data_IF_274744325780
#
_entry.id   IF_274744325780
#
_cell.length_a   1.000
_cell.length_b   1.000
_cell.length_c   1.000
_cell.angle_alpha   90.00
_cell.angle_beta   90.00
_cell.angle_gamma   90.00
#
_symmetry.space_group_name_H-M   'P 1'
#
loop_
_entity.id
_entity.type
_entity.pdbx_description
1 polymer ?
#
# COMPACT_ATOMS: atom_id res chain seq x y z
N UNK A 1 9.84 -27.59 15.97
CA UNK A 1 10.24 -26.28 15.96
C UNK A 1 9.36 -25.89 16.98
N UNK A 2 9.52 -25.38 18.38
CA UNK A 2 9.23 -24.55 18.98
C UNK A 2 8.39 -22.98 18.55
N UNK A 3 6.96 -23.11 18.47
CA UNK A 3 6.58 -22.05 17.77
C UNK A 3 6.64 -20.90 18.33
N UNK A 4 7.98 -20.48 18.38
CA UNK A 4 8.85 -19.07 18.93
C UNK A 4 8.82 -17.80 17.42
N UNK A 5 7.59 -16.49 18.57
CA UNK A 5 6.76 -15.77 17.52
C UNK A 5 7.30 -14.37 18.53
N UNK A 6 7.41 -13.07 17.95
CA UNK A 6 7.35 -11.98 18.49
C UNK A 6 5.98 -11.38 17.76
N UNK A 7 4.86 -11.11 18.67
CA UNK A 7 3.76 -10.45 18.25
C UNK A 7 3.52 -8.44 18.90
N UNK A 8 3.63 -7.93 17.80
CA UNK A 8 3.52 -6.60 17.85
C UNK A 8 2.44 -5.71 18.77
N UNK A 9 2.46 -5.09 19.68
CA UNK A 9 0.81 -5.13 20.80
C UNK A 9 0.69 -3.46 20.32
N UNK A 10 1.92 -2.64 20.23
CA UNK A 10 1.38 -1.14 20.74
C UNK A 10 2.82 -0.33 20.06
N UNK A 11 2.51 0.43 19.50
CA UNK A 11 3.81 2.01 18.92
C UNK A 11 3.00 2.92 19.64
N UNK A 12 3.86 3.69 20.10
CA UNK A 12 4.18 5.05 21.06
C UNK A 12 4.68 6.11 20.72
N UNK A 13 4.54 7.13 20.69
CA UNK A 13 4.95 8.24 20.74
C UNK A 13 5.13 9.42 21.67
N UNK A 14 5.62 9.81 22.60
CA UNK A 14 5.49 10.77 23.81
C UNK A 14 6.97 11.50 23.21
N UNK A 15 5.77 12.96 23.46
CA UNK A 15 6.57 14.02 23.35
C UNK A 15 5.91 14.47 24.92
N UNK A 16 6.54 15.97 25.11
CA UNK A 16 6.33 16.62 26.35
C UNK A 16 4.53 17.15 26.47
N UNK A 17 4.37 17.62 25.38
CA UNK A 17 2.70 17.84 25.39
C UNK A 17 2.01 16.93 24.47
N UNK A 18 2.64 16.21 23.51
CA UNK A 18 2.03 15.68 22.14
C UNK A 18 2.24 13.69 22.55
N UNK A 19 0.98 13.50 22.61
CA UNK A 19 0.94 11.75 22.59
C UNK A 19 0.57 11.35 21.13
N UNK A 20 1.06 10.39 20.50
CA UNK A 20 0.78 9.50 19.50
C UNK A 20 0.75 8.16 19.37
N UNK A 21 -0.29 7.27 19.26
CA UNK A 21 -0.55 5.89 19.77
C UNK A 21 -1.22 5.11 18.28
N UNK A 22 -0.35 3.89 18.52
CA UNK A 22 -1.08 2.69 17.36
C UNK A 22 -1.03 1.49 18.31
N UNK A 23 -2.37 1.01 17.94
CA UNK A 23 -2.51 -0.70 18.69
C UNK A 23 -2.55 -1.11 17.63
N UNK A 24 -1.84 -2.62 17.61
CA UNK A 24 -2.46 -3.92 16.60
C UNK A 24 -3.16 -4.99 17.39
N UNK A 25 -3.84 -5.42 16.67
CA UNK A 25 -4.77 -6.19 17.24
C UNK A 25 -4.20 -8.21 16.71
N UNK A 26 -4.82 -8.99 17.10
CA UNK A 26 -4.10 -9.99 16.77
C UNK A 26 -4.51 -10.86 15.14
N UNK A 27 -3.90 -11.09 14.61
CA UNK A 27 -4.28 -11.28 12.51
C UNK A 27 -3.60 -10.17 11.83
N UNK A 28 -4.34 -9.82 10.90
CA UNK A 28 -4.37 -9.04 9.74
C UNK A 28 -4.47 -7.89 10.29
N UNK A 29 -3.47 -6.90 10.11
CA UNK A 29 -3.98 -5.86 10.86
C UNK A 29 -3.60 -4.30 9.09
N UNK A 30 -4.69 -4.02 9.11
CA UNK A 30 -4.83 -2.80 7.49
C UNK A 30 -5.03 -1.40 8.02
N UNK A 31 -3.53 -0.74 7.57
CA UNK A 31 -3.72 0.33 7.98
C UNK A 31 -3.86 1.44 6.59
N UNK A 32 -5.19 2.16 6.47
CA UNK A 32 -5.39 3.01 5.39
C UNK A 32 -5.29 4.35 5.92
N UNK A 33 -4.70 5.05 4.51
CA UNK A 33 -4.66 6.86 4.74
C UNK A 33 -4.41 7.19 3.57
N UNK A 34 -4.49 8.40 3.50
CA UNK A 34 -4.41 9.09 2.22
C UNK A 34 -2.72 9.35 2.04
N UNK A 35 -2.14 8.85 0.46
CA UNK A 35 -1.08 9.48 0.43
C UNK A 35 0.12 10.34 1.08
N UNK A 36 1.39 10.05 1.03
CA UNK A 36 2.20 11.28 2.33
C UNK A 36 1.24 11.41 4.03
N UNK A 37 0.68 10.82 4.34
CA UNK A 37 0.21 10.55 5.83
C UNK A 37 1.28 9.61 7.10
N UNK A 38 2.26 9.49 7.06
CA UNK A 38 3.09 8.85 7.94
C UNK A 38 3.17 7.48 7.73
N UNK A 39 2.64 6.62 6.81
CA UNK A 39 2.44 5.09 6.73
C UNK A 39 4.18 4.56 6.42
N UNK A 40 4.73 4.96 5.31
CA UNK A 40 5.91 4.49 5.39
C UNK A 40 6.87 4.48 6.28
N UNK A 41 6.76 6.19 7.27
CA UNK A 41 7.34 6.49 8.40
C UNK A 41 7.01 5.64 9.42
N UNK A 42 5.58 4.71 9.59
CA UNK A 42 5.74 3.68 10.47
C UNK A 42 6.42 2.91 10.21
N UNK A 43 6.91 2.35 9.56
CA UNK A 43 7.43 0.74 9.05
C UNK A 43 9.33 1.45 9.61
N UNK A 44 9.05 2.31 8.43
CA UNK A 44 10.37 2.98 9.09
C UNK A 44 11.02 3.35 10.30
N UNK A 45 10.18 3.33 11.48
CA UNK A 45 9.78 3.57 12.58
C UNK A 45 9.93 1.62 13.65
N UNK A 46 9.61 1.13 13.03
CA UNK A 46 9.37 -0.38 13.17
C UNK A 46 10.78 -0.56 13.17
N UNK A 47 11.67 -0.47 12.31
CA UNK A 47 12.68 -0.99 11.47
C UNK A 47 13.68 -0.21 12.43
N UNK A 48 13.81 1.40 13.18
CA UNK A 48 14.20 2.00 14.49
C UNK A 48 14.59 1.27 15.27
N UNK A 49 13.02 0.53 16.00
CA UNK A 49 12.54 -0.13 16.73
C UNK A 49 13.32 -1.38 17.53
N UNK A 50 13.42 -2.33 16.25
CA UNK A 50 14.69 -3.40 15.88
C UNK A 50 15.55 -3.78 15.49
N UNK A 51 16.31 -1.63 16.05
CA UNK A 51 17.73 -1.95 16.26
C UNK A 51 18.17 -1.33 15.51
N UNK A 52 17.37 -0.56 13.90
CA UNK A 52 18.04 0.41 12.99
C UNK A 52 19.11 1.63 13.85
N UNK A 53 19.52 2.24 12.87
CA UNK A 53 20.86 2.78 13.27
C UNK A 53 19.93 4.31 13.77
N UNK A 54 19.36 4.98 12.31
CA UNK A 54 19.07 6.33 12.24
C UNK A 54 16.85 6.37 12.35
N UNK A 55 16.62 7.22 12.23
CA UNK A 55 15.16 7.29 11.77
C UNK A 55 15.03 8.66 11.13
N UNK A 56 14.18 8.48 10.12
CA UNK A 56 14.42 9.67 9.35
C UNK A 56 13.66 10.97 9.81
N UNK A 57 14.55 12.26 9.60
CA UNK A 57 13.70 13.39 10.40
C UNK A 57 13.12 13.89 9.87
N UNK A 58 11.81 14.27 10.69
CA UNK A 58 10.64 15.11 9.81
C UNK A 58 10.19 16.25 10.48
N UNK A 59 8.92 17.08 10.51
CA UNK A 59 8.49 18.24 11.13
C UNK A 59 8.05 17.71 11.77
N UNK A 60 6.98 16.91 11.96
CA UNK A 60 6.21 16.45 13.08
C UNK A 60 6.64 15.58 13.91
N UNK A 61 7.96 15.25 14.08
CA UNK A 61 8.58 14.18 15.24
C UNK A 61 9.20 15.15 15.25
N UNK A 62 9.74 16.33 15.35
CA UNK A 62 9.91 17.21 16.68
C UNK A 62 9.18 17.80 17.92
N UNK A 63 8.14 16.85 17.65
CA UNK A 63 6.89 16.91 18.52
C UNK A 63 7.30 15.77 19.94
N UNK A 64 7.96 15.09 19.28
CA UNK A 64 8.01 13.52 20.19
C UNK A 64 9.73 13.47 20.49
N UNK A 65 9.78 12.94 21.29
CA UNK A 65 10.95 12.60 22.54
C UNK A 65 11.62 11.30 22.42
N UNK A 66 10.21 10.72 22.78
CA UNK A 66 10.82 9.01 22.77
C UNK A 66 9.53 7.75 22.25
N UNK A 67 9.85 7.01 21.84
CA UNK A 67 9.10 6.48 21.13
C UNK A 67 9.18 4.82 21.95
N UNK A 68 7.72 4.44 22.02
CA UNK A 68 7.53 3.32 23.25
C UNK A 68 7.05 2.07 21.96
N UNK A 69 7.68 0.62 22.06
CA UNK A 69 6.86 -0.52 21.55
C UNK A 69 6.57 -1.55 22.39
N UNK A 70 5.41 -2.02 22.51
CA UNK A 70 5.47 -3.15 23.48
C UNK A 70 4.96 -4.47 22.28
N UNK A 71 5.31 -5.55 22.84
CA UNK A 71 5.10 -7.14 21.95
C UNK A 71 4.92 -7.78 22.74
N UNK A 72 4.32 -8.79 22.90
CA UNK A 72 4.19 -9.98 23.49
C UNK A 72 5.32 -11.33 22.28
N UNK A 73 5.79 -12.14 23.83
CA UNK A 73 6.57 -13.36 23.46
C UNK A 73 6.19 -14.73 23.08
N UNK A 74 6.39 -15.82 22.87
CA UNK A 74 5.73 -16.97 22.46
C UNK A 74 5.44 -17.85 24.15
N UNK A 75 5.79 -17.48 25.13
CA UNK A 75 6.35 -17.64 26.72
C UNK A 75 4.34 -16.85 27.27
N UNK A 76 4.05 -15.65 26.34
CA UNK A 76 3.03 -15.00 26.78
C UNK A 76 3.26 -14.30 27.41
N UNK A 77 4.65 -13.70 27.50
CA UNK A 77 5.04 -12.41 28.38
C UNK A 77 5.08 -11.13 27.65
N UNK A 78 4.68 -10.27 28.57
CA UNK A 78 4.43 -8.73 27.56
C UNK A 78 5.44 -7.95 27.82
N UNK A 79 6.47 -7.91 27.11
CA UNK A 79 7.42 -6.86 27.00
C UNK A 79 7.42 -5.13 26.20
N UNK A 80 7.72 -4.05 27.06
CA UNK A 80 8.09 -2.71 26.51
C UNK A 80 9.09 -2.53 25.94
N UNK A 81 10.06 -1.88 24.59
CA UNK A 81 11.19 -1.65 24.74
C UNK A 81 10.88 -0.01 24.19
N UNK A 82 11.84 0.69 24.96
CA UNK A 82 11.65 2.24 24.79
C UNK A 82 12.82 2.94 24.35
N UNK A 83 12.62 3.69 23.49
CA UNK A 83 14.06 4.20 22.19
C UNK A 83 14.44 5.83 22.56
N UNK A 84 14.87 6.57 22.53
CA UNK A 84 14.68 8.06 22.17
C UNK A 84 14.74 8.40 20.66
N UNK A 85 13.83 9.47 20.27
CA UNK A 85 13.70 9.37 18.76
C UNK A 85 15.40 10.19 18.17
N UNK A 86 16.10 10.68 18.89
CA UNK A 86 17.63 10.33 18.75
C UNK A 86 18.50 9.47 18.76
N UNK A 87 18.04 8.62 18.73
CA UNK A 87 18.55 6.83 18.78
C UNK A 87 19.34 6.87 20.05
N UNK A 88 20.56 6.01 19.80
CA UNK A 88 20.93 5.27 21.45
C UNK A 88 20.79 3.95 21.99
N UNK A 89 20.56 3.79 23.20
CA UNK A 89 20.38 2.75 23.67
C UNK A 89 18.67 2.45 23.93
N UNK A 90 18.51 1.40 24.46
CA UNK A 90 17.06 0.89 24.73
C UNK A 90 16.71 0.66 26.13
N UNK A 91 15.40 1.06 27.06
CA UNK A 91 15.16 0.66 28.31
C UNK A 91 14.18 -0.74 27.61
N UNK A 92 14.33 -1.77 28.15
CA UNK A 92 13.48 -3.13 28.04
C UNK A 92 12.62 -3.22 29.52
N UNK A 93 11.61 -3.14 29.67
CA UNK A 93 10.40 -3.43 31.07
C UNK A 93 9.63 -3.85 30.70
N UNK A 94 9.47 -5.44 31.87
CA UNK A 94 8.42 -6.54 31.83
C UNK A 94 7.21 -5.82 32.08
N UNK A 95 6.55 -6.02 31.39
CA UNK A 95 4.90 -5.25 31.49
C UNK A 95 4.05 -6.24 32.86
N UNK A 96 4.39 -7.62 32.71
CA UNK A 96 3.47 -8.63 33.06
C UNK A 96 4.73 -8.48 35.11
N UNK A 97 5.54 -7.62 35.47
CA UNK A 97 6.59 -7.33 36.61
C UNK A 97 6.54 -5.50 36.48
N UNK A 98 5.52 -4.71 36.87
CA UNK A 98 5.43 -3.55 36.57
C UNK A 98 6.30 -2.77 37.64
N UNK A 99 6.62 -3.63 38.96
CA UNK A 99 7.62 -2.98 39.86
C UNK A 99 9.43 -3.65 39.57
N UNK A 100 9.67 -4.21 38.25
CA UNK A 100 10.60 -4.40 37.33
C UNK A 100 11.36 -3.01 37.11
N UNK A 101 12.93 -3.43 38.12
CA UNK A 101 13.54 -2.22 37.19
C UNK A 101 14.24 -2.32 35.84
N UNK A 102 13.93 -1.16 34.87
CA UNK A 102 14.42 -1.15 33.44
C UNK A 102 15.62 -1.99 33.21
N UNK A 103 15.81 -2.83 32.22
CA UNK A 103 17.02 -3.22 32.31
C UNK A 103 17.71 -2.50 30.22
N UNK A 104 19.23 -1.90 30.44
CA UNK A 104 19.07 -1.09 29.58
C UNK A 104 20.02 -1.79 28.37
N UNK A 105 19.36 -2.28 27.11
CA UNK A 105 19.83 -2.81 26.02
C UNK A 105 20.76 -1.88 25.25
N UNK A 106 21.85 -1.98 24.55
CA UNK A 106 22.46 -1.40 23.89
C UNK A 106 22.44 -1.88 22.53
N UNK A 107 22.29 -0.80 21.45
CA UNK A 107 21.60 -0.57 20.34
C UNK A 107 23.10 -1.71 19.17
N UNK A 108 24.08 -1.50 19.71
CA UNK A 108 24.83 -2.31 18.74
C UNK A 108 25.11 -4.04 19.54
N UNK A 109 25.07 -4.93 18.22
CA UNK A 109 25.35 -6.19 18.80
C UNK A 109 27.27 -6.17 18.92
N UNK A 110 27.60 -6.96 19.78
CA UNK A 110 28.75 -7.64 19.92
C UNK A 110 28.71 -9.05 20.19
N UNK A 111 29.39 -9.73 19.24
CA UNK A 111 30.01 -10.96 19.99
C UNK A 111 30.14 -11.45 21.25
N UNK A 112 28.89 -12.44 21.45
CA UNK A 112 29.61 -13.01 23.61
C UNK A 112 29.33 -12.06 24.12
N UNK A 113 28.22 -11.04 23.96
CA UNK A 113 27.49 -9.87 24.85
C UNK A 113 26.13 -10.15 25.33
N UNK A 114 25.00 -10.01 25.82
CA UNK A 114 24.10 -10.48 25.75
C UNK A 114 23.31 -9.19 26.40
N UNK A 115 23.86 -7.95 26.67
CA UNK A 115 23.11 -6.74 27.29
C UNK A 115 22.88 -5.61 25.77
N UNK A 116 22.41 -6.87 24.69
CA UNK A 116 22.03 -5.77 23.79
C UNK A 116 20.53 -5.96 23.12
N UNK A 117 20.07 -5.35 22.55
CA UNK A 117 18.68 -5.71 21.55
C UNK A 117 18.68 -6.91 20.59
N UNK A 118 19.57 -6.92 20.41
CA UNK A 118 19.47 -8.34 18.90
C UNK A 118 19.66 -9.51 19.84
N UNK A 119 20.83 -9.40 20.40
CA UNK A 119 21.00 -10.74 21.62
C UNK A 119 19.63 -11.07 22.41
N UNK A 120 18.66 -9.82 22.70
CA UNK A 120 17.71 -10.30 23.09
C UNK A 120 16.50 -10.50 22.30
N UNK A 121 15.97 -10.15 21.13
CA UNK A 121 15.30 -10.77 20.40
C UNK A 121 15.27 -11.87 19.91
N UNK A 122 16.34 -12.22 19.51
CA UNK A 122 16.99 -13.19 19.70
C UNK A 122 16.72 -14.36 20.70
N UNK A 123 16.77 -13.98 21.33
CA UNK A 123 16.48 -14.98 22.41
C UNK A 123 14.99 -15.49 22.35
N UNK A 124 14.09 -14.39 22.19
CA UNK A 124 12.45 -14.69 21.77
C UNK A 124 12.18 -15.30 20.98
N UNK A 125 12.60 -14.96 19.77
CA UNK A 125 12.76 -16.47 18.94
C UNK A 125 13.35 -17.72 18.35
N UNK A 126 14.05 -18.05 19.72
CA UNK A 126 14.95 -19.33 19.50
C UNK A 126 16.30 -19.30 18.98
N UNK A 127 16.77 -18.20 18.46
CA UNK A 127 18.12 -18.19 17.82
C UNK A 127 19.04 -17.72 18.41
N UNK A 128 19.51 -18.10 19.60
CA UNK A 128 20.67 -17.27 20.42
C UNK A 128 21.90 -17.81 19.97
N UNK A 129 23.15 -16.70 19.61
CA UNK A 129 24.43 -17.50 19.66
C UNK A 129 24.46 -17.92 18.10
N UNK A 130 23.94 -17.93 17.28
CA UNK A 130 23.82 -18.42 15.80
C UNK A 130 25.00 -17.71 15.33
N UNK A 131 25.75 -18.35 14.00
CA UNK A 131 26.70 -17.94 13.55
C UNK A 131 26.34 -17.95 11.62
N UNK A 132 26.65 -17.05 11.26
CA UNK A 132 26.45 -16.79 9.75
C UNK A 132 27.81 -16.30 9.32
N UNK A 133 27.76 -17.30 7.80
CA UNK A 133 29.06 -16.75 6.70
C UNK A 133 28.92 -15.15 6.19
N UNK A 134 30.06 -14.74 6.72
CA UNK A 134 30.02 -13.43 6.35
C UNK A 134 31.29 -13.26 5.06
N UNK A 135 31.87 -14.25 4.78
CA UNK A 135 32.36 -13.95 3.72
C UNK A 135 32.97 -15.84 3.23
N UNK A 136 32.62 -16.52 1.87
CA UNK A 136 32.86 -17.24 1.40
C UNK A 136 34.36 -17.51 1.13
N UNK A 137 34.95 -16.31 0.74
CA UNK A 137 36.12 -16.82 0.14
C UNK A 137 37.16 -15.93 1.66
N UNK A 138 36.64 -16.06 2.27
CA UNK A 138 37.93 -15.81 3.26
C UNK A 138 37.75 -16.80 4.40
N UNK A 139 36.74 -17.62 4.21
CA UNK A 139 36.07 -18.67 5.47
C UNK A 139 35.91 -17.48 6.47
N UNK A 140 35.22 -16.45 6.46
CA UNK A 140 34.99 -16.11 7.98
C UNK A 140 33.50 -15.94 8.42
N UNK A 141 33.29 -16.36 9.36
CA UNK A 141 31.72 -16.04 9.80
C UNK A 141 31.80 -14.92 11.07
N UNK A 142 30.28 -14.09 11.26
CA UNK A 142 30.22 -13.50 12.21
C UNK A 142 28.82 -13.71 13.11
N UNK A 143 28.45 -13.30 13.89
CA UNK A 143 27.16 -13.99 14.63
C UNK A 143 26.36 -13.04 14.00
N UNK A 144 25.30 -14.05 14.09
CA UNK A 144 24.17 -13.39 13.85
C UNK A 144 23.50 -12.28 14.69
N UNK A 145 22.97 -11.55 13.56
CA UNK A 145 22.13 -10.23 14.41
C UNK A 145 20.81 -10.14 14.10
N UNK A 146 19.79 -9.70 15.23
CA UNK A 146 18.28 -9.24 14.60
C UNK A 146 18.36 -8.97 13.43
N UNK A 147 19.12 -7.78 12.98
CA UNK A 147 19.14 -6.99 11.80
C UNK A 147 19.30 -7.70 10.29
N UNK A 148 20.00 -9.04 10.36
CA UNK A 148 19.60 -9.72 9.69
C UNK A 148 18.69 -10.65 9.11
N UNK A 149 17.53 -10.28 9.95
CA UNK A 149 15.99 -11.05 10.01
C UNK A 149 15.05 -10.11 10.00
N UNK A 150 15.76 -9.08 10.51
CA UNK A 150 14.63 -7.38 10.84
C UNK A 150 14.05 -7.31 9.30
N UNK A 151 14.73 -7.11 8.30
CA UNK A 151 14.68 -7.30 6.20
C UNK A 151 13.75 -8.48 6.22
N UNK A 152 13.16 -9.16 6.61
CA UNK A 152 12.90 -10.50 6.11
C UNK A 152 11.43 -10.47 6.59
N UNK A 153 11.46 -9.45 7.40
CA UNK A 153 10.08 -9.52 8.46
C UNK A 153 9.54 -8.21 7.88
N UNK A 154 10.20 -7.33 8.07
CA UNK A 154 9.43 -5.85 7.66
C UNK A 154 10.10 -5.54 6.02
N UNK A 155 9.13 -5.65 5.16
CA UNK A 155 9.46 -5.54 3.72
C UNK A 155 9.12 -4.19 3.49
N UNK A 156 9.66 -3.17 2.67
CA UNK A 156 9.35 -1.68 2.54
C UNK A 156 8.86 -1.95 0.85
N UNK A 157 8.46 -0.96 0.49
CA UNK A 157 7.59 -1.13 -1.21
C UNK A 157 8.81 -0.84 -2.00
N UNK A 158 9.77 -0.45 -1.95
CA UNK A 158 10.99 -0.12 -2.48
C UNK A 158 11.70 -1.54 -2.94
N UNK A 159 11.74 -2.23 -1.85
CA UNK A 159 12.16 -4.02 -1.50
C UNK A 159 10.89 -4.68 -2.95
N UNK A 160 9.67 -4.19 -2.46
CA UNK A 160 8.81 -5.08 -3.26
C UNK A 160 8.99 -4.85 -4.77
N UNK A 161 9.32 -3.67 -5.59
CA UNK A 161 9.40 -3.39 -6.22
C UNK A 161 10.60 -4.17 -7.32
N UNK A 162 11.33 -4.08 -6.54
CA UNK A 162 12.82 -4.53 -7.14
C UNK A 162 13.47 -6.00 -8.13
N UNK A 163 13.64 -6.11 -9.03
CA UNK A 163 13.50 -7.18 -9.90
C UNK A 163 14.53 -8.44 -9.69
N UNK A 164 15.17 -7.57 -8.25
CA UNK A 164 15.95 -9.31 -7.81
C UNK A 164 15.71 -10.22 -6.44
N UNK A 165 16.01 -10.96 -6.41
CA UNK A 165 16.07 -11.90 -5.31
C UNK A 165 15.34 -11.03 -4.06
N UNK A 166 14.50 -11.60 -3.52
CA UNK A 166 13.64 -10.64 -2.18
C UNK A 166 14.84 -10.73 -1.22
N UNK A 167 15.49 -12.20 -1.15
CA UNK A 167 16.25 -12.25 0.15
C UNK A 167 17.88 -11.59 0.04
N UNK A 168 18.27 -11.20 -1.23
CA UNK A 168 19.39 -10.28 -1.64
C UNK A 168 18.87 -8.38 -1.44
N UNK A 169 19.68 -7.20 -1.20
CA UNK A 169 19.57 -6.12 -0.66
C UNK A 169 20.39 -5.26 -2.01
N UNK A 170 20.99 -6.13 -2.88
CA UNK A 170 21.81 -5.81 -4.01
C UNK A 170 23.07 -5.36 -3.90
N UNK A 171 23.41 -5.41 -2.52
CA UNK A 171 24.66 -4.84 -2.14
C UNK A 171 25.57 -6.33 -2.09
N UNK A 172 26.94 -5.95 -2.82
CA UNK A 172 27.85 -7.57 -2.96
C UNK A 172 28.11 -7.75 -1.73
N UNK A 173 28.87 -6.88 -1.24
CA UNK A 173 29.51 -7.10 0.96
C UNK A 173 28.70 -7.93 1.41
N UNK A 174 26.95 -8.00 1.38
CA UNK A 174 26.33 -8.42 2.32
C UNK A 174 25.62 -9.46 1.93
N UNK A 175 25.69 -9.96 0.72
CA UNK A 175 25.11 -11.37 -0.09
C UNK A 175 25.43 -12.53 0.30
N UNK A 176 26.80 -12.71 1.12
CA UNK A 176 27.03 -13.73 1.73
C UNK A 176 26.19 -14.11 3.00
N UNK A 177 26.34 -12.90 3.52
CA UNK A 177 25.57 -13.32 5.03
C UNK A 177 24.23 -13.42 4.93
N UNK A 178 23.40 -12.69 3.44
CA UNK A 178 22.02 -12.41 3.65
C UNK A 178 21.67 -13.97 3.69
N UNK A 179 22.37 -14.48 1.73
CA UNK A 179 22.22 -15.98 1.83
C UNK A 179 22.32 -16.97 3.11
N UNK A 180 23.41 -16.39 3.50
CA UNK A 180 23.85 -17.76 5.17
C UNK A 180 22.55 -17.70 5.98
N UNK A 181 21.82 -16.56 5.71
CA UNK A 181 21.16 -16.23 7.11
C UNK A 181 19.63 -16.85 6.62
N UNK A 182 19.42 -17.13 5.26
CA UNK A 182 18.32 -17.63 4.81
C UNK A 182 18.52 -19.28 4.97
N UNK A 183 20.07 -19.67 4.31
CA UNK A 183 20.31 -20.91 4.83
C UNK A 183 19.76 -21.37 6.10
N UNK A 184 20.04 -20.84 7.30
CA UNK A 184 19.99 -20.78 8.76
C UNK A 184 18.85 -21.07 9.04
N UNK A 185 17.74 -20.51 7.72
CA UNK A 185 16.26 -20.55 8.75
C UNK A 185 15.62 -21.90 7.97
N UNK A 186 15.76 -22.00 6.84
CA UNK A 186 15.72 -23.13 6.21
C UNK A 186 16.04 -24.57 6.30
N UNK A 187 17.41 -24.48 6.84
CA UNK A 187 17.98 -26.16 7.61
C UNK A 187 18.26 -25.97 9.11
N UNK A 188 17.83 -24.96 9.58
CA UNK A 188 18.59 -24.79 11.18
C UNK A 188 19.76 -25.29 11.65
N UNK A 189 20.55 -24.60 10.60
CA UNK A 189 22.09 -25.58 10.48
C UNK A 189 22.73 -23.71 10.85
N UNK A 190 23.55 -23.56 11.52
CA UNK A 190 24.18 -22.54 11.04
C UNK A 190 25.68 -22.70 10.65
N UNK A 191 26.72 -21.83 10.87
CA UNK A 191 27.57 -21.97 10.14
C UNK A 191 29.09 -21.82 10.40
N UNK A 192 28.88 -22.08 12.08
CA UNK A 192 29.81 -22.28 13.40
C UNK A 192 31.18 -23.16 12.85
N UNK A 193 30.93 -24.36 11.91
CA UNK A 193 32.12 -25.62 12.06
C UNK A 193 32.51 -24.64 10.94
N UNK A 194 32.76 -23.89 10.49
CA UNK A 194 33.21 -23.23 9.29
C UNK A 194 34.77 -22.51 9.73
N UNK A 195 35.78 -23.43 10.03
CA UNK A 195 37.24 -22.72 10.33
C UNK A 195 37.61 -21.77 9.10
N UNK A 196 37.79 -20.34 9.93
CA UNK A 196 38.63 -19.82 8.47
C UNK A 196 40.04 -20.22 8.49
N UNK A 197 39.80 -20.10 7.27
CA UNK A 197 41.36 -20.54 6.00
C UNK A 197 42.32 -18.96 7.19
N UNK A 198 43.24 -20.02 8.04
CA UNK A 198 44.59 -18.67 8.20
C UNK A 198 45.36 -18.75 6.81
N UNK A 199 45.56 -17.34 6.55
CA UNK A 199 46.05 -16.70 4.97
C UNK A 199 47.35 -17.85 4.63
N UNK A 200 47.04 -18.92 4.09
CA UNK A 200 47.84 -19.35 3.18
C UNK A 200 47.94 -19.83 2.04
N UNK A 201 48.75 -18.69 0.72
CA UNK A 201 48.31 -18.65 -0.15
C UNK A 201 47.98 -20.20 -1.11
N UNK A 202 46.83 -20.27 -1.59
CA UNK A 202 46.07 -21.65 -2.42
C UNK A 202 47.08 -20.97 -3.64
N UNK A 203 47.88 -22.06 -3.63
CA UNK A 203 48.67 -22.52 -4.74
C UNK A 203 47.87 -22.41 -6.05
N UNK A 204 48.73 -21.11 -6.81
CA UNK A 204 48.20 -21.24 -8.57
C UNK A 204 47.82 -22.51 -8.81
N UNK A 205 48.46 -23.76 -8.20
CA UNK A 205 48.31 -25.46 -8.92
C UNK A 205 46.86 -25.63 -8.41
N UNK A 206 46.78 -25.70 -7.20
CA UNK A 206 44.90 -25.81 -7.13
C UNK A 206 44.41 -25.47 -7.33
N UNK A 207 44.17 -23.60 -7.45
CA UNK A 207 43.49 -23.02 -8.36
C UNK A 207 43.32 -23.32 -9.88
N UNK A 208 44.15 -23.84 -10.34
CA UNK A 208 44.09 -24.16 -12.05
C UNK A 208 43.03 -25.78 -12.21
N UNK A 209 43.83 -26.30 -10.78
CA UNK A 209 42.77 -27.86 -10.87
C UNK A 209 41.62 -27.44 -11.04
N UNK A 210 41.07 -26.85 -9.81
CA UNK A 210 39.42 -26.32 -9.59
C UNK A 210 38.71 -25.67 -10.95
N UNK A 211 39.62 -25.02 -11.55
CA UNK A 211 38.98 -24.09 -12.45
C UNK A 211 39.29 -25.43 -13.75
N UNK A 212 40.11 -26.09 -13.91
CA UNK A 212 39.90 -26.93 -15.10
C UNK A 212 38.80 -27.95 -14.81
N UNK A 213 38.40 -28.94 -13.48
CA UNK A 213 37.14 -29.02 -13.18
C UNK A 213 36.14 -28.41 -13.67
N UNK A 214 35.64 -27.17 -13.32
CA UNK A 214 34.56 -26.65 -13.29
C UNK A 214 34.46 -25.95 -15.16
N UNK A 215 35.38 -25.98 -15.64
CA UNK A 215 35.16 -25.98 -17.21
C UNK A 215 34.80 -27.22 -17.86
N UNK A 216 35.92 -28.51 -17.25
CA UNK A 216 35.14 -30.15 -17.76
C UNK A 216 33.57 -30.09 -17.74
N UNK A 217 33.15 -29.36 -16.69
CA UNK A 217 31.54 -29.29 -16.42
C UNK A 217 30.92 -28.64 -17.09
N UNK A 218 31.32 -27.75 -17.03
CA UNK A 218 30.82 -26.61 -18.07
C UNK A 218 30.97 -26.79 -19.49
N UNK A 219 31.81 -27.47 -19.94
CA UNK A 219 31.97 -27.57 -21.44
C UNK A 219 30.91 -29.38 -21.85
N UNK A 220 30.99 -29.88 -20.73
CA UNK A 220 29.50 -31.11 -21.33
C UNK A 220 28.41 -30.63 -20.46
N UNK A 221 28.10 -29.77 -20.32
CA UNK A 221 26.64 -29.14 -19.79
C UNK A 221 26.05 -28.15 -21.37
N UNK A 222 27.24 -27.72 -22.05
CA UNK A 222 26.93 -26.75 -23.42
C UNK A 222 26.64 -27.76 -24.16
N UNK A 223 27.46 -28.73 -24.37
CA UNK A 223 27.48 -30.18 -25.01
C UNK A 223 26.46 -31.14 -25.10
N UNK A 224 25.56 -30.83 -23.79
CA UNK A 224 24.39 -31.81 -23.50
C UNK A 224 23.13 -30.79 -24.53
N UNK A 225 23.60 -29.91 -24.27
CA UNK A 225 22.70 -28.51 -24.59
C UNK A 225 22.17 -28.59 -26.29
N UNK A 226 23.45 -28.76 -26.76
CA UNK A 226 23.42 -29.55 -28.65
C UNK A 226 23.24 -28.21 -29.30
N UNK A 227 23.01 -26.61 -28.70
CA UNK A 227 23.09 -25.71 -29.56
C UNK A 227 24.56 -24.49 -29.45
N UNK A 228 24.65 -23.71 -30.56
CA UNK A 228 25.38 -23.12 -31.21
C UNK A 228 25.58 -21.62 -30.52
N UNK A 229 26.38 -21.35 -30.08
CA UNK A 229 26.81 -19.62 -29.51
C UNK A 229 26.17 -18.57 -30.42
N UNK A 230 26.52 -18.71 -32.00
CA UNK A 230 26.09 -18.07 -32.66
C UNK A 230 24.14 -18.13 -32.97
N UNK A 231 24.18 -19.43 -33.15
CA UNK A 231 22.54 -19.25 -33.01
C UNK A 231 21.89 -18.78 -31.92
N UNK A 232 22.24 -19.42 -30.84
CA UNK A 232 21.45 -18.79 -29.59
C UNK A 232 21.65 -17.15 -29.49
N UNK A 233 22.48 -16.20 -30.43
CA UNK A 233 22.31 -14.94 -30.44
C UNK A 233 21.90 -14.51 -31.29
N UNK A 234 21.53 -15.33 -32.98
CA UNK A 234 20.54 -14.88 -33.45
C UNK A 234 18.83 -15.02 -33.31
N UNK A 235 18.29 -16.38 -32.13
CA UNK A 235 17.74 -16.63 -31.91
C UNK A 235 17.19 -15.45 -30.54
N UNK A 236 18.21 -14.87 -30.04
CA UNK A 236 17.71 -13.77 -28.45
C UNK A 236 17.55 -12.46 -29.42
N UNK A 237 18.33 -12.44 -30.34
CA UNK A 237 17.72 -11.38 -31.09
C UNK A 237 16.69 -11.09 -31.92
N UNK A 238 15.93 -12.39 -32.50
CA UNK A 238 14.66 -12.30 -33.01
C UNK A 238 13.67 -12.51 -31.72
N UNK A 239 13.65 -13.11 -30.50
CA UNK A 239 12.76 -12.91 -29.46
C UNK A 239 13.01 -11.35 -29.03
N UNK A 240 14.08 -10.63 -28.93
CA UNK A 240 13.57 -9.14 -28.36
C UNK A 240 13.10 -8.46 -29.34
N UNK A 241 13.25 -8.62 -30.98
CA UNK A 241 12.16 -8.20 -32.03
C UNK A 241 10.85 -8.60 -31.93
N UNK A 242 10.36 -9.79 -31.30
CA UNK A 242 9.69 -10.28 -30.88
C UNK A 242 8.35 -9.61 -29.34
N UNK A 243 9.33 -9.63 -28.73
CA UNK A 243 9.35 -9.17 -27.13
C UNK A 243 8.84 -7.66 -27.66
N UNK A 244 9.75 -6.94 -28.10
CA UNK A 244 9.26 -5.36 -28.40
C UNK A 244 8.00 -4.77 -28.64
N UNK A 245 7.28 -5.99 -30.33
CA UNK A 245 6.23 -6.02 -31.25
C UNK A 245 5.10 -6.12 -30.08
N UNK A 246 5.46 -6.93 -28.80
CA UNK A 246 4.07 -7.67 -28.34
C UNK A 246 3.70 -6.74 -27.21
N UNK A 247 5.06 -5.76 -26.62
CA UNK A 247 5.08 -4.73 -25.76
C UNK A 247 3.98 -3.78 -26.18
N UNK A 248 4.56 -3.19 -27.65
CA UNK A 248 3.45 -2.43 -28.16
C UNK A 248 2.11 -2.72 -28.47
N UNK A 249 1.72 -3.90 -28.74
CA UNK A 249 0.70 -4.48 -28.53
C UNK A 249 -0.09 -4.32 -27.54
N UNK A 250 0.50 -4.90 -26.65
CA UNK A 250 0.54 -4.84 -24.72
C UNK A 250 -0.35 -3.40 -24.97
N UNK A 251 0.67 -2.83 -25.02
CA UNK A 251 0.60 -1.17 -24.30
C UNK A 251 -0.81 -0.91 -25.03
N UNK A 252 -0.97 -0.78 -26.32
CA UNK A 252 -1.94 -0.19 -27.19
C UNK A 252 -3.63 -0.90 -26.77
N UNK A 253 -3.39 -1.84 -26.38
CA UNK A 253 -4.65 -3.06 -25.57
C UNK A 253 -5.03 -2.31 -24.50
N UNK A 254 -3.95 -2.05 -23.48
CA UNK A 254 -4.35 -1.46 -22.44
C UNK A 254 -4.72 0.19 -22.07
N UNK A 255 -4.19 0.77 -23.37
CA UNK A 255 -4.41 2.25 -23.59
C UNK A 255 -5.88 2.15 -24.24
N UNK A 256 -6.71 1.11 -24.69
CA UNK A 256 -7.85 1.01 -25.47
C UNK A 256 -8.97 0.58 -24.37
N UNK A 257 -8.28 -0.46 -23.50
CA UNK A 257 -9.27 -0.78 -22.14
C UNK A 257 -9.23 0.64 -21.30
N UNK A 258 -8.27 1.45 -20.82
CA UNK A 258 -8.30 2.28 -20.19
C UNK A 258 -9.16 3.64 -20.42
N UNK A 259 -9.39 4.02 -22.10
CA UNK A 259 -10.48 4.59 -22.83
C UNK A 259 -11.79 4.57 -22.53
N UNK A 260 -11.71 3.19 -22.48
CA UNK A 260 -13.55 2.48 -22.71
C UNK A 260 -13.69 2.23 -21.15
N UNK A 261 -12.95 2.05 -20.26
CA UNK A 261 -13.29 2.50 -18.73
C UNK A 261 -13.57 3.27 -18.07
N UNK A 262 -12.89 4.52 -18.68
CA UNK A 262 -12.79 5.72 -18.11
C UNK A 262 -14.51 6.32 -19.34
N UNK A 263 -15.06 5.80 -20.27
CA UNK A 263 -15.81 6.20 -20.80
C UNK A 263 -17.06 5.72 -20.41
N UNK A 264 -16.88 4.30 -19.61
CA UNK A 264 -18.44 3.70 -18.68
C UNK A 264 -18.78 4.28 -17.45
N UNK A 265 -17.33 4.74 -16.88
CA UNK A 265 -17.11 5.51 -15.60
C UNK A 265 -18.07 7.14 -16.11
N UNK A 266 -17.58 7.51 -16.69
CA UNK A 266 -18.93 8.92 -17.41
C UNK A 266 -20.06 8.70 -17.54
N UNK A 267 -19.97 7.53 -18.10
CA UNK A 267 -21.99 6.90 -18.80
C UNK A 267 -22.49 7.00 -17.51
N UNK A 268 -22.00 6.57 -16.48
CA UNK A 268 -22.25 5.38 -15.14
C UNK A 268 -22.78 7.21 -14.63
N UNK A 269 -21.51 7.86 -14.24
CA UNK A 269 -21.95 9.13 -13.42
C UNK A 269 -23.11 10.15 -14.01
N UNK A 270 -23.31 10.07 -14.90
CA UNK A 270 -23.93 10.86 -15.95
C UNK A 270 -25.28 10.27 -15.54
N UNK A 271 -25.93 8.36 -15.66
CA UNK A 271 -27.00 8.27 -15.23
C UNK A 271 -27.47 8.29 -13.76
N UNK A 272 -26.51 8.38 -12.79
CA UNK A 272 -27.26 8.65 -11.84
C UNK A 272 -27.09 9.79 -11.37
N UNK A 273 -26.50 11.17 -11.64
CA UNK A 273 -26.76 12.48 -11.70
C UNK A 273 -28.19 12.43 -12.38
N UNK A 274 -28.61 12.03 -13.49
CA UNK A 274 -29.72 12.10 -14.36
C UNK A 274 -31.21 11.68 -13.12
N UNK A 275 -30.67 10.32 -12.94
CA UNK A 275 -31.23 9.51 -11.39
C UNK A 275 -31.44 10.19 -10.07
N UNK A 276 -30.80 11.01 -9.76
CA UNK A 276 -30.78 11.65 -8.30
C UNK A 276 -31.84 12.76 -8.66
N UNK A 277 -31.64 13.61 -9.78
CA UNK A 277 -32.63 14.63 -9.93
C UNK A 277 -34.10 13.86 -10.72
N UNK A 278 -34.39 12.92 -11.21
CA UNK A 278 -35.38 12.38 -11.20
C UNK A 278 -36.26 12.05 -9.91
N UNK A 279 -35.53 11.53 -9.47
CA UNK A 279 -36.20 11.19 -7.08
C UNK A 279 -36.20 12.34 -6.73
N UNK A 280 -35.66 13.42 -7.13
CA UNK A 280 -35.74 14.93 -6.43
C UNK A 280 -36.78 15.29 -6.89
N UNK A 281 -37.12 15.53 -8.23
CA UNK A 281 -38.39 15.73 -9.13
C UNK A 281 -39.66 15.19 -8.57
N UNK A 282 -39.39 13.52 -8.33
CA UNK A 282 -40.76 13.05 -7.84
C UNK A 282 -40.99 13.06 -6.39
N UNK A 283 -39.76 13.42 -5.85
CA UNK A 283 -40.32 13.92 -4.25
C UNK A 283 -41.22 15.31 -4.02
N UNK A 284 -40.40 16.19 -5.39
CA UNK A 284 -41.22 17.65 -5.21
C UNK A 284 -42.70 17.31 -5.63
N UNK A 285 -43.23 16.45 -7.21
CA UNK A 285 -44.04 16.51 -7.28
C UNK A 285 -45.16 15.67 -5.99
N UNK A 286 -44.60 14.90 -5.84
CA UNK A 286 -45.46 14.60 -4.21
C UNK A 286 -45.50 15.51 -3.50
N UNK A 287 -44.73 15.90 -3.25
CA UNK A 287 -45.86 17.32 -2.04
C UNK A 287 -46.20 18.62 -2.40
N UNK A 288 -46.17 18.70 -4.09
CA UNK A 288 -47.32 19.66 -4.46
C UNK A 288 -48.85 19.19 -5.10
N UNK A 289 -48.95 18.12 -4.91
CA UNK A 289 -49.99 17.26 -5.02
C UNK A 289 -50.24 17.42 -3.40
N UNK A 290 -50.21 17.24 -2.70
CA UNK A 290 -50.38 17.88 -0.86
C UNK A 290 -50.60 19.22 -0.53
N UNK A 291 -50.25 20.02 -1.55
CA UNK A 291 -50.27 21.34 -1.45
C UNK A 291 -51.29 21.81 -1.97
N UNK A 292 -51.65 21.17 -3.34
CA UNK A 292 -52.71 21.47 -4.37
C UNK A 292 -54.25 21.38 -3.53
N UNK A 293 -54.11 20.11 -3.13
CA UNK A 293 -55.02 19.64 -1.98
C UNK A 293 -55.39 20.62 -0.93
N UNK A 294 -54.74 20.88 -0.35
CA UNK A 294 -54.54 21.90 0.63
C UNK A 294 -55.09 23.39 0.57
N UNK A 295 -54.82 24.19 -0.74
CA UNK A 295 -55.43 24.86 -1.32
C UNK A 295 -56.66 24.77 -1.82
N UNK A 296 -56.80 23.77 -2.63
CA UNK A 296 -58.62 23.31 -2.90
C UNK A 296 -59.34 23.20 -1.66
N UNK A 297 -59.02 22.56 -0.53
CA UNK A 297 -59.45 22.24 0.74
C UNK A 297 -59.86 24.17 1.49
N UNK A 298 -58.77 24.65 1.21
CA UNK A 298 -58.50 25.93 1.87
C UNK A 298 -59.70 27.12 0.76
N UNK A 299 -59.65 27.22 -0.41
CA UNK A 299 -60.80 28.18 -0.95
C UNK A 299 -62.38 27.42 -0.51
N UNK A 300 -62.04 26.33 -0.27
CA UNK A 300 -63.65 25.46 -0.66
C UNK A 300 -64.02 26.21 1.38
N UNK A 301 -63.40 25.96 2.38
CA UNK A 301 -63.32 27.02 3.42
C UNK A 301 -63.53 28.52 3.31
N UNK A 302 -62.72 29.08 2.67
CA UNK A 302 -62.96 30.34 2.40
C UNK A 302 -64.46 30.84 1.86
N UNK A 303 -64.53 29.89 0.73
CA UNK A 303 -66.34 30.16 -0.22
C UNK A 303 -67.36 29.63 1.21
N UNK A 304 -67.25 29.05 1.78
CA UNK A 304 -68.58 28.55 2.78
C UNK A 304 -68.27 30.13 4.04
N UNK A 305 -67.08 30.05 4.09
CA UNK A 305 -67.40 31.80 4.84
C UNK A 305 -67.75 32.67 4.49
N UNK A 306 -67.72 33.30 3.29
CA UNK A 306 -68.05 34.34 2.36
C UNK A 306 -69.50 33.90 2.43
N UNK A 307 -70.45 32.27 2.01
CA UNK A 307 -71.60 31.96 1.44
C UNK A 307 -72.40 32.23 3.15
N UNK A 308 -71.73 32.01 4.02
CA UNK A 308 -72.00 32.24 5.12
C UNK A 308 -72.66 33.45 5.69
N UNK A 309 -71.09 34.74 5.60
CA UNK A 309 -71.46 35.71 6.10
C UNK A 309 -72.41 36.85 4.99
N UNK A 310 -72.65 36.16 3.92
CA UNK A 310 -73.62 37.11 2.72
C UNK A 310 -75.11 36.68 3.14
N UNK A 311 -75.39 35.05 3.86
CA UNK A 311 -76.63 34.58 3.82
C UNK A 311 -76.60 35.45 5.38
N UNK A 312 -75.89 35.63 6.27
CA UNK A 312 -76.32 36.26 7.54
C UNK A 312 -76.56 37.48 7.41
N UNK A 313 -76.09 38.39 6.45
CA UNK A 313 -76.45 39.79 6.13
C UNK A 313 -77.87 40.08 5.60
N UNK A 314 -78.19 39.11 5.23
CA UNK A 314 -80.00 39.03 4.80
C UNK A 314 -80.66 38.66 5.83
N UNK A 315 -80.48 37.86 6.90
CA UNK A 315 -81.59 38.04 7.80
C UNK A 315 -82.17 38.61 8.33
N UNK A 316 -83.28 39.16 8.13
CA UNK A 316 -84.22 39.69 8.77
C UNK A 316 -84.05 39.61 10.01
N UNK A 317 -84.06 40.30 11.16
CA UNK A 317 -84.32 40.33 12.67
C UNK A 317 -86.08 40.40 12.95
N UNK A 318 -86.56 39.06 13.14
CA UNK A 318 -88.19 38.70 13.38
C UNK A 318 -88.34 38.85 15.02
N UNK A 319 -89.68 39.44 15.23
CA UNK A 319 -89.73 38.83 16.67
C UNK A 319 -89.61 37.28 17.02
N UNK A 320 -89.35 37.92 18.59
CA UNK A 320 -89.18 35.86 19.02
C UNK A 320 -90.11 35.20 19.01
N UNK A 321 -90.17 33.87 18.26
CA UNK A 321 -91.17 33.08 18.36
C UNK A 321 -91.66 32.64 19.85
N UNK A 322 -90.83 32.62 20.96
CA UNK A 322 -90.82 32.35 22.08
C UNK A 322 -91.69 32.98 23.09
N UNK A 323 -90.95 34.59 23.11
CA UNK A 323 -91.44 35.37 24.15
C UNK A 323 -92.44 36.73 23.46
N UNK A 324 -92.53 36.56 22.10
CA UNK A 324 -92.74 37.80 21.36
C UNK A 324 -91.90 39.16 21.66
N UNK A 325 -90.97 39.17 21.99
CA UNK A 325 -90.44 40.49 21.89
C UNK A 325 -90.03 40.77 20.69
N UNK A 326 -90.29 42.05 19.98
CA UNK A 326 -89.89 42.75 19.22
C UNK A 326 -88.33 42.85 18.70
N UNK A 327 -88.22 43.12 17.79
CA UNK A 327 -86.19 43.07 17.71
C UNK A 327 -85.58 44.58 18.44
N UNK A 328 -86.29 45.69 19.07
CA UNK A 328 -85.94 46.43 19.21
C UNK A 328 -85.18 45.99 21.26
N UNK A 329 -86.09 45.19 21.36
CA UNK A 329 -86.15 44.64 22.48
C UNK A 329 -85.37 43.14 22.66
N UNK A 330 -84.18 43.12 21.45
CA UNK A 330 -84.12 41.50 21.39
C UNK A 330 -81.73 41.78 22.06
N UNK A 331 -81.61 43.23 22.44
CA UNK A 331 -80.26 43.29 22.65
C UNK A 331 -79.08 42.77 21.90
N UNK A 332 -79.57 42.18 20.81
CA UNK A 332 -78.95 41.38 19.57
C UNK A 332 -77.36 42.34 19.57
N UNK A 333 -77.41 43.71 19.52
CA UNK A 333 -76.22 44.43 19.22
C UNK A 333 -75.15 44.74 20.64
N UNK A 334 -75.46 44.15 21.68
CA UNK A 334 -74.69 43.97 22.43
C UNK A 334 -73.49 42.83 22.27
N UNK A 335 -73.33 41.47 22.15
CA UNK A 335 -72.74 40.25 21.99
C UNK A 335 -71.63 39.88 20.54
N UNK A 336 -72.20 41.24 19.65
CA UNK A 336 -71.51 40.93 18.58
C UNK A 336 -70.87 42.12 17.91
N UNK A 337 -69.64 42.55 18.61
CA UNK A 337 -68.88 43.74 17.71
C UNK A 337 -68.43 43.06 16.05
N UNK A 338 -69.22 42.15 15.07
CA UNK A 338 -68.03 41.10 14.13
C UNK A 338 -68.62 42.33 12.96
N UNK A 339 -67.63 42.60 12.37
CA UNK A 339 -68.08 43.21 10.83
C UNK A 339 -67.88 42.76 10.07
N UNK A 340 -68.72 41.69 9.90
CA UNK A 340 -69.05 40.49 8.76
C UNK A 340 -69.04 41.10 7.41
N UNK A 341 -69.15 42.21 7.40
CA UNK A 341 -68.74 43.05 5.82
C UNK A 341 -66.92 43.03 5.80
N UNK A 342 -66.61 43.07 6.61
CA UNK A 342 -64.93 43.44 7.17
C UNK A 342 -64.32 41.36 6.59
N UNK A 343 -65.24 40.60 7.30
CA UNK A 343 -64.69 38.64 7.02
C UNK A 343 -65.26 38.82 5.89
N UNK A 344 -65.77 38.92 5.04
CA UNK A 344 -66.47 38.58 3.81
C UNK A 344 -65.35 39.41 2.52
N UNK A 345 -65.08 40.69 2.88
CA UNK A 345 -64.22 41.06 1.97
C UNK A 345 -62.29 40.71 2.06
N UNK A 346 -62.63 40.19 3.35
CA UNK A 346 -60.76 39.34 3.86
C UNK A 346 -61.03 38.27 3.51
N UNK A 347 -62.07 37.12 3.22
CA UNK A 347 -62.16 35.84 3.08
C UNK A 347 -62.16 36.25 1.29
N UNK A 348 -62.59 36.39 0.22
CA UNK A 348 -62.90 37.12 -0.59
C UNK A 348 -61.59 37.68 -1.22
N UNK A 349 -61.18 38.28 -0.87
CA UNK A 349 -59.48 38.85 -0.94
C UNK A 349 -58.47 37.86 -0.70
N UNK A 350 -58.25 36.71 -0.01
CA UNK A 350 -57.67 36.07 0.58
C UNK A 350 -57.88 34.28 -0.44
N UNK A 351 -58.80 33.96 -0.44
CA UNK A 351 -59.45 33.23 -1.95
C UNK A 351 -58.65 33.32 -3.36
N UNK A 352 -59.06 35.21 -3.47
CA UNK A 352 -58.29 35.24 -4.75
C UNK A 352 -56.52 34.93 -4.86
N UNK A 353 -56.14 35.37 -3.61
CA UNK A 353 -54.80 35.14 -3.51
C UNK A 353 -54.56 33.52 -3.75
N UNK A 354 -54.93 32.73 -2.62
CA UNK A 354 -55.30 31.36 -2.69
C UNK A 354 -55.28 30.10 -4.34
N UNK A 355 -56.11 31.10 -4.87
CA UNK A 355 -56.21 30.96 -6.39
C UNK A 355 -55.15 31.35 -7.37
N UNK A 356 -54.91 32.28 -7.13
CA UNK A 356 -53.35 32.69 -7.86
C UNK A 356 -52.35 32.02 -7.79
N UNK A 357 -52.10 31.39 -5.97
CA UNK A 357 -50.76 30.62 -5.96
C UNK A 357 -51.06 29.04 -6.58
N UNK A 358 -52.88 28.83 -6.71
CA UNK A 358 -52.70 27.28 -6.93
C UNK A 358 -52.77 27.49 -8.60
N UNK A 359 -52.51 28.24 -9.10
CA UNK A 359 -52.45 28.89 -10.78
C UNK A 359 -50.82 28.69 -10.85
N UNK A 360 -49.50 29.52 -9.99
CA UNK A 360 -48.83 29.33 -10.24
C UNK A 360 -47.83 28.38 -10.00
N UNK A 361 -48.47 27.00 -8.60
CA UNK A 361 -48.46 25.93 -8.46
C UNK A 361 -48.50 25.29 -9.89
N UNK A 362 -49.59 25.12 -10.44
CA UNK A 362 -49.89 23.87 -11.63
C UNK A 362 -48.78 24.47 -12.78
N UNK A 363 -48.60 25.64 -12.91
CA UNK A 363 -47.72 26.22 -13.81
C UNK A 363 -46.01 25.52 -13.29
N UNK A 364 -45.45 25.44 -12.24
CA UNK A 364 -44.35 24.61 -11.64
C UNK A 364 -44.63 22.97 -11.97
N UNK A 365 -45.89 22.30 -11.73
CA UNK A 365 -46.19 21.20 -11.56
C UNK A 365 -45.79 20.71 -13.45
N UNK A 366 -46.24 21.52 -14.29
CA UNK A 366 -46.03 21.26 -15.84
C UNK A 366 -44.34 21.49 -16.38
N UNK A 367 -43.82 21.93 -15.56
CA UNK A 367 -42.66 22.26 -15.51
C UNK A 367 -41.92 21.41 -15.38
N UNK A 368 -41.95 21.40 -14.12
CA UNK A 368 -41.13 19.79 -13.98
C UNK A 368 -41.96 17.98 -14.39
N UNK A 369 -42.96 18.05 -14.55
CA UNK A 369 -43.06 16.77 -15.39
C UNK A 369 -42.33 16.66 -16.86
N UNK A 370 -42.74 17.96 -17.72
CA UNK A 370 -41.51 17.64 -18.70
C UNK A 370 -40.56 17.80 -18.57
N UNK A 371 -39.84 18.42 -17.20
CA UNK A 371 -38.45 18.00 -17.13
C UNK A 371 -37.81 16.60 -16.90
N UNK A 372 -38.95 15.94 -15.87
CA UNK A 372 -39.20 14.44 -15.67
C UNK A 372 -38.69 14.01 -17.35
N UNK A 373 -39.86 13.62 -17.80
CA UNK A 373 -39.65 13.44 -19.47
C UNK A 373 -38.65 13.56 -20.37
N UNK A 374 -38.01 14.33 -19.97
CA UNK A 374 -36.78 14.68 -21.26
C UNK A 374 -35.74 13.49 -20.03
N UNK A 375 -35.39 14.22 -19.04
CA UNK A 375 -34.32 13.40 -17.72
C UNK A 375 -34.36 11.86 -18.22
N UNK A 376 -35.77 11.44 -18.30
CA UNK A 376 -35.94 9.78 -18.49
C UNK A 376 -35.39 9.31 -19.58
N UNK A 377 -35.55 10.51 -20.77
CA UNK A 377 -34.75 9.77 -22.16
C UNK A 377 -33.73 9.76 -22.06
N UNK A 378 -33.15 10.98 -21.45
CA UNK A 378 -31.51 10.87 -21.11
C UNK A 378 -30.94 9.93 -20.36
N UNK A 379 -31.59 9.43 -19.50
CA UNK A 379 -31.28 8.21 -18.90
C UNK A 379 -31.22 7.03 -19.73
N UNK A 380 -32.26 6.62 -20.37
CA UNK A 380 -32.48 5.66 -21.44
C UNK A 380 -30.79 5.42 -22.20
N UNK A 381 -30.39 6.98 -22.74
CA UNK A 381 -29.72 6.75 -23.77
C UNK A 381 -28.77 6.42 -22.94
N UNK A 382 -27.89 7.01 -21.79
CA UNK A 382 -26.95 6.71 -20.78
C UNK A 382 -26.74 5.31 -20.13
N UNK A 383 -27.70 4.53 -19.77
CA UNK A 383 -27.99 3.64 -19.67
C UNK A 383 -27.48 2.26 -21.06
N UNK A 384 -28.15 2.80 -22.02
CA UNK A 384 -28.16 1.82 -23.04
C UNK A 384 -25.73 2.15 -23.55
N UNK A 385 -25.39 3.02 -23.38
CA UNK A 385 -24.23 3.81 -23.50
C UNK A 385 -23.48 3.11 -22.81
N UNK A 386 -23.68 2.51 -21.48
CA UNK A 386 -23.12 1.90 -20.65
C UNK A 386 -23.04 -0.03 -21.03
N UNK A 387 -24.53 -0.24 -20.78
CA UNK A 387 -24.23 -1.24 -21.05
C UNK A 387 -23.61 -1.97 -22.54
N UNK A 388 -23.34 -0.99 -23.61
CA UNK A 388 -22.84 -0.91 -24.67
C UNK A 388 -21.07 -1.09 -24.16
N UNK A 389 -20.69 -0.52 -23.20
CA UNK A 389 -19.24 -0.30 -23.46
C UNK A 389 -18.94 -1.55 -22.35
N UNK A 390 -19.80 -1.91 -21.55
CA UNK A 390 -19.20 -2.98 -20.56
C UNK A 390 -19.44 -3.96 -21.21
N UNK A 391 -20.51 -4.47 -21.71
CA UNK A 391 -20.28 -5.76 -23.14
C UNK A 391 -18.28 -5.57 -23.76
N UNK A 392 -18.76 -4.43 -24.59
CA UNK A 392 -17.40 -4.79 -25.64
C UNK A 392 -15.92 -4.63 -24.78
N UNK A 393 -15.99 -4.32 -23.23
CA UNK A 393 -14.93 -4.77 -22.27
C UNK A 393 -14.54 -6.23 -22.03
N UNK A 394 -15.78 -6.30 -21.87
CA UNK A 394 -16.30 -7.78 -21.20
C UNK A 394 -15.87 -8.84 -22.41
N UNK A 395 -16.61 -8.50 -23.47
CA UNK A 395 -16.29 -9.70 -24.43
C UNK A 395 -15.00 -9.45 -25.33
N UNK A 396 -14.75 -8.71 -25.64
CA UNK A 396 -13.70 -8.00 -26.59
C UNK A 396 -11.92 -8.01 -26.33
N UNK A 397 -11.89 -6.51 -25.18
CA UNK A 397 -10.94 -6.06 -24.89
C UNK A 397 -10.45 -6.68 -23.92
N UNK A 398 -10.74 -7.17 -22.60
CA UNK A 398 -10.16 -7.95 -21.35
C UNK A 398 -9.45 -9.44 -21.94
N UNK A 399 -10.46 -9.96 -22.81
CA UNK A 399 -10.07 -11.11 -23.22
C UNK A 399 -8.30 -10.93 -23.93
N UNK A 400 -8.39 -9.60 -24.87
CA UNK A 400 -7.28 -9.18 -25.69
C UNK A 400 -6.42 -8.95 -24.69
N UNK A 401 -6.48 -7.98 -23.79
CA UNK A 401 -5.32 -8.04 -23.08
C UNK A 401 -4.82 -8.78 -22.45
N UNK A 402 -5.49 -9.79 -21.80
CA UNK A 402 -5.03 -10.73 -20.96
C UNK A 402 -4.30 -11.76 -21.95
N UNK A 403 -4.66 -12.41 -23.77
CA UNK A 403 -3.78 -12.81 -24.47
C UNK A 403 -2.68 -12.22 -24.75
N UNK A 404 -2.63 -11.14 -25.05
CA UNK A 404 -1.40 -10.42 -24.95
C UNK A 404 -0.21 -10.56 -24.03
N UNK A 405 -1.09 -10.42 -22.87
CA UNK A 405 -0.34 -10.61 -21.43
C UNK A 405 0.30 -12.42 -21.19
N UNK A 406 -0.19 -13.03 -21.53
CA UNK A 406 0.13 -14.51 -21.72
C UNK A 406 1.34 -14.35 -22.86
N UNK A 407 1.23 -14.33 -24.06
CA UNK A 407 2.09 -14.21 -24.99
C UNK A 407 3.35 -13.42 -24.60
N UNK A 408 3.24 -12.34 -23.72
CA UNK A 408 4.69 -11.93 -23.68
C UNK A 408 4.92 -12.26 -22.22
N UNK A 409 4.60 -13.22 -21.52
CA UNK A 409 5.01 -13.64 -20.11
C UNK A 409 5.97 -14.55 -20.98
N UNK A 410 5.47 -15.65 -22.26
CA UNK A 410 5.92 -16.96 -22.96
C UNK A 410 7.49 -16.61 -23.72
N UNK A 411 7.04 -15.30 -24.05
CA UNK A 411 8.43 -14.71 -24.41
C UNK A 411 9.58 -14.16 -24.02
N UNK A 412 9.05 -14.02 -22.43
CA UNK A 412 10.39 -13.50 -21.95
C UNK A 412 10.89 -14.83 -21.06
N UNK A 413 10.04 -16.03 -20.91
CA UNK A 413 10.66 -16.88 -20.11
C UNK A 413 11.43 -17.91 -21.29
N UNK A 414 11.16 -17.80 -22.50
CA UNK A 414 12.05 -18.21 -23.94
C UNK A 414 13.50 -17.63 -23.43
N UNK A 415 13.15 -16.06 -23.39
CA UNK A 415 14.63 -15.13 -23.44
C UNK A 415 15.11 -15.89 -22.31
N UNK A 416 14.79 -16.01 -21.00
CA UNK A 416 15.00 -15.93 -20.03
C UNK A 416 16.38 -17.42 -20.11
N UNK A 417 15.34 -18.40 -21.15
CA UNK A 417 16.20 -19.63 -21.11
C UNK A 417 17.10 -19.54 -22.27
N UNK A 418 17.18 -19.00 -23.54
CA UNK A 418 17.88 -18.47 -24.12
C UNK A 418 19.58 -17.58 -23.32
N UNK A 419 19.18 -16.85 -22.43
CA UNK A 419 19.79 -16.00 -22.16
C UNK A 419 20.52 -16.42 -21.26
N UNK A 420 20.77 -17.72 -20.29
CA UNK A 420 21.12 -18.64 -19.37
C UNK A 420 21.97 -19.43 -20.38
N UNK A 421 21.57 -19.95 -21.46
CA UNK A 421 22.21 -20.91 -22.10
C UNK A 421 23.72 -19.79 -22.64
N UNK A 422 23.13 -18.64 -23.57
CA UNK A 422 24.51 -17.98 -23.15
C UNK A 422 25.35 -17.53 -22.17
N UNK A 423 24.90 -16.99 -21.09
CA UNK A 423 25.78 -17.06 -20.06
C UNK A 423 26.35 -18.07 -19.88
N UNK A 424 26.19 -19.32 -19.84
CA UNK A 424 27.03 -20.82 -19.71
C UNK A 424 28.30 -20.52 -20.41
N UNK A 425 28.44 -20.17 -22.05
CA UNK A 425 29.21 -19.67 -22.98
C UNK A 425 30.13 -18.65 -21.80
N UNK A 426 29.36 -17.81 -21.87
CA UNK A 426 30.11 -16.48 -20.73
C UNK A 426 31.17 -16.81 -19.63
N UNK A 427 30.76 -18.04 -18.50
CA UNK A 427 31.21 -18.30 -17.73
C UNK A 427 32.32 -19.04 -18.30
N UNK A 428 31.99 -19.72 -19.30
CA UNK A 428 33.19 -20.44 -19.85
C UNK A 428 34.15 -19.39 -19.99
N UNK A 429 34.34 -18.48 -21.10
CA UNK A 429 35.14 -17.46 -21.31
C UNK A 429 35.79 -17.05 -20.78
N UNK A 430 35.18 -16.95 -19.15
CA UNK A 430 35.68 -15.88 -17.91
C UNK A 430 36.33 -17.14 -16.96
N UNK A 431 36.04 -18.11 -17.16
CA UNK A 431 37.16 -19.42 -16.29
C UNK A 431 38.34 -19.95 -17.36
N UNK A 432 38.44 -19.73 -18.45
CA UNK A 432 39.40 -19.82 -19.25
C UNK A 432 40.47 -18.33 -19.40
N UNK A 433 39.66 -17.41 -19.45
CA UNK A 433 40.84 -16.18 -19.36
C UNK A 433 41.28 -15.88 -17.80
N UNK A 434 40.70 -16.66 -16.65
CA UNK A 434 41.10 -16.94 -15.53
C UNK A 434 42.22 -17.67 -15.24
N UNK A 435 42.03 -18.98 -15.99
CA UNK A 435 42.70 -19.96 -15.86
C UNK A 435 44.33 -19.71 -16.68
N UNK A 436 44.16 -18.57 -17.74
CA UNK A 436 45.50 -18.23 -18.66
C UNK A 436 45.81 -17.47 -17.43
N UNK A 437 45.59 -16.56 -17.00
CA UNK A 437 45.93 -15.28 -16.22
C UNK A 437 46.91 -16.01 -14.63
N UNK A 438 46.31 -17.00 -14.16
CA UNK A 438 46.85 -17.76 -12.88
C UNK A 438 48.23 -18.49 -13.73
N UNK A 439 48.01 -19.25 -14.95
CA UNK A 439 49.24 -19.89 -15.41
C UNK A 439 50.08 -18.60 -15.54
N UNK A 440 50.15 -17.12 -16.28
CA UNK A 440 51.01 -16.23 -16.60
C UNK A 440 51.69 -16.22 -15.37
N UNK A 441 51.33 -16.28 -13.92
CA UNK A 441 51.39 -15.38 -12.96
C UNK A 441 52.35 -16.64 -11.65
N UNK A 442 53.02 -17.79 -12.86
CA UNK A 442 53.72 -19.03 -11.98
C UNK A 442 55.33 -18.20 -12.00
N UNK A 443 55.85 -18.57 -10.57
CA UNK A 443 57.29 -17.88 -10.90
C UNK A 443 58.20 -18.59 -11.44
N UNK A 444 58.87 -18.67 -12.34
CA UNK A 444 60.28 -19.13 -12.49
C UNK A 444 61.12 -19.00 -11.59
N UNK A 445 61.33 -20.81 -10.83
CA UNK A 445 62.07 -20.66 -9.69
C UNK A 445 63.57 -20.69 -10.58
N UNK A 446 64.16 -19.44 -10.23
CA UNK A 446 65.89 -18.75 -10.30
C UNK A 446 66.62 -20.58 -9.44
N UNK A 447 67.24 -21.11 -9.88
CA UNK A 447 68.81 -21.74 -9.10
C UNK A 447 69.22 -21.03 -8.45
N UNK A 448 69.70 -20.82 -7.63
CA UNK A 448 70.99 -20.65 -6.78
C UNK A 448 72.08 -21.30 -7.60
N UNK A 449 73.14 -20.53 -7.82
CA UNK A 449 74.33 -21.34 -7.87
C UNK A 449 75.44 -21.05 -7.32
N UNK A 450 76.11 -21.66 -5.96
CA UNK A 450 76.63 -21.03 -5.17
C UNK A 450 78.08 -21.50 -5.48
N UNK A 451 78.85 -20.36 -5.84
CA UNK A 451 80.06 -20.46 -5.93
C UNK A 451 80.63 -20.34 -4.69
N UNK A 452 82.28 -21.14 -4.79
CA UNK A 452 83.20 -21.29 -3.37
C UNK A 452 84.32 -20.82 -4.21
N UNK A 453 85.21 -19.86 -3.98
CA UNK A 453 86.31 -20.36 -4.46
C UNK A 453 87.05 -19.20 -3.68
N UNK A 454 88.39 -19.72 -2.92
CA UNK A 454 89.01 -18.27 -1.64
C UNK A 454 90.45 -18.04 -2.73
N UNK A 455 90.97 -17.75 -1.74
CA UNK A 455 92.67 -16.42 -2.10
C UNK A 455 92.53 -15.45 -2.20
N UNK A 456 93.86 -14.46 -2.31
CA UNK A 456 94.43 -14.36 -1.09
C UNK A 456 94.98 -13.05 -1.09
N UNK A 457 95.44 -12.57 0.40
CA UNK A 457 96.33 -11.60 0.12
C UNK A 457 96.64 -10.30 -0.59
N UNK A 458 96.68 -8.96 -0.24
CA UNK A 458 97.83 -8.18 0.30
C UNK A 458 97.26 -6.84 0.71
N UNK A 459 98.14 -6.54 1.76
CA UNK A 459 98.33 -5.36 3.09
C UNK A 459 98.07 -4.10 2.45
N UNK A 460 97.61 -3.01 3.97
CA UNK A 460 96.91 -1.79 3.87
C UNK A 460 97.61 -0.25 3.63
N UNK A 461 96.71 0.45 3.18
CA UNK A 461 96.94 2.12 3.45
C UNK A 461 95.46 2.77 4.11
N UNK A 462 96.63 2.93 5.46
CA UNK A 462 95.83 3.95 6.62
C UNK A 462 96.01 5.46 5.28
N UNK A 463 94.49 6.59 5.89
CA UNK A 463 95.04 7.65 5.88
C UNK A 463 93.92 8.35 6.64
N UNK A 464 94.15 8.62 7.27
CA UNK A 464 93.09 9.87 8.13
C UNK A 464 91.62 9.66 8.55
#
# INVERSE_FOLDING_TARGET
>A
MSDNYLQLRKILFRGQTKESVLSFSSGINVICGASDTGKSFLAETLDFMLGGKELRVITELAAYAEITLDFVTSDGRSWRLQRAVTGGNFKLTDLDEPDSKPIVLKQKYVRGNTDNISSFLLEQIGLPNKEILKSSTKATTQGLSFRNLARLALVQEDEIQHKGSPFWSGQFTTKTAELATVKLLLTGVDDSAVVAVSGDGVSNTSQIMLIDELIAELAIEIKDMGEERDDLASQLTRLEQSIESQRESLTAAQQQLERLLQQRGLAFDERNKIQGRLDEISELLARFTLLNDHYVIDINRLKSIQESGLIFMHINVVPCPHCGASPAHQHLEQICDGDVDSIITSATAEMQKTERLLAELNCTVRDLVSEKQRLEKQCIVHEEDYLRLDKAIRETIAPEVDSFRHSYAELIDERAIVQQSIDLFSRLDRLESRKVKLQSDTPVKKKKVRCKTAFQSLLPIVCR
#
